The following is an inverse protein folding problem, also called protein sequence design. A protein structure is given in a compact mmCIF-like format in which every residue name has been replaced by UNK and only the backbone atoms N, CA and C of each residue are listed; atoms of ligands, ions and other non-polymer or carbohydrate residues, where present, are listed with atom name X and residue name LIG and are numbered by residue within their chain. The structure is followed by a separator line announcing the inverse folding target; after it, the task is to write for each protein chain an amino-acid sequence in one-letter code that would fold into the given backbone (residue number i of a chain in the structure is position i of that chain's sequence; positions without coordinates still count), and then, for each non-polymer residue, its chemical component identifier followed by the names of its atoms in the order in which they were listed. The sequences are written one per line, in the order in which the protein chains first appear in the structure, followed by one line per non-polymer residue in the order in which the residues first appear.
data_IF_136433104990
#
_entry.id   IF_136433104990
#
_cell.length_a   1.000
_cell.length_b   1.000
_cell.length_c   1.000
_cell.angle_alpha   90.00
_cell.angle_beta   90.00
_cell.angle_gamma   90.00
#
_symmetry.space_group_name_H-M   'P 1'
#
loop_
_entity.id
_entity.type
_entity.pdbx_description
1 polymer ?
#
# COMPACT_ATOMS: atom_id res chain seq x y z
N UNK A 1 11.72 -25.19 13.72
CA UNK A 1 10.66 -24.86 14.27
C UNK A 1 10.10 -23.66 13.08
N UNK A 2 9.17 -24.01 12.17
CA UNK A 2 8.38 -22.69 12.33
C UNK A 2 8.07 -21.60 12.67
N UNK A 3 8.21 -20.48 12.97
CA UNK A 3 7.27 -19.34 13.61
C UNK A 3 6.15 -19.38 13.19
N UNK A 4 5.41 -19.35 14.19
CA UNK A 4 3.82 -19.03 13.73
C UNK A 4 3.54 -17.30 12.88
N UNK A 5 2.95 -17.95 11.59
CA UNK A 5 2.84 -16.91 10.58
C UNK A 5 1.83 -15.99 11.16
N UNK A 6 2.26 -14.77 11.70
CA UNK A 6 1.55 -13.68 12.30
C UNK A 6 0.37 -13.58 11.20
N UNK A 7 -0.68 -13.51 11.48
CA UNK A 7 -1.97 -13.16 10.41
C UNK A 7 -2.15 -11.85 10.91
N UNK A 8 -3.16 -11.05 10.12
CA UNK A 8 -3.39 -9.80 10.67
C UNK A 8 -5.01 -9.60 9.96
N UNK A 9 -5.77 -8.91 10.27
CA UNK A 9 -7.54 -8.54 10.36
C UNK A 9 -7.12 -7.58 9.13
N UNK A 10 -8.30 -8.42 8.20
CA UNK A 10 -8.52 -7.03 7.33
C UNK A 10 -9.59 -6.94 7.49
N UNK A 11 -9.79 -5.06 7.77
CA UNK A 11 -10.65 -4.33 8.67
C UNK A 11 -11.76 -4.23 7.59
N UNK A 12 -11.10 -3.54 5.86
CA UNK A 12 -11.93 -3.04 4.98
C UNK A 12 -11.36 -3.52 3.60
N UNK A 13 -11.55 -2.87 2.27
CA UNK A 13 -11.32 -2.63 1.09
C UNK A 13 -10.97 -1.33 0.82
N UNK A 14 -9.53 -0.71 0.34
CA UNK A 14 -9.56 0.51 -0.18
C UNK A 14 -10.17 0.75 -1.81
N UNK A 15 -10.07 -0.82 -2.55
CA UNK A 15 -10.96 -0.73 -3.87
C UNK A 15 -11.20 -2.38 -3.80
N UNK A 16 -12.71 -2.39 -4.12
CA UNK A 16 -13.11 -3.86 -4.76
C UNK A 16 -14.28 -3.77 -5.70
N UNK A 17 -13.48 -4.49 -6.81
CA UNK A 17 -14.44 -4.36 -7.97
C UNK A 17 -14.10 -5.52 -8.65
N UNK A 18 -14.72 -6.42 -9.27
CA UNK A 18 -14.92 -7.69 -9.02
C UNK A 18 -14.75 -7.95 -10.49
N UNK A 19 -15.83 -6.96 -11.46
CA UNK A 19 -15.73 -7.29 -12.90
C UNK A 19 -14.85 -5.90 -13.91
N UNK A 20 -14.05 -5.40 -13.33
CA UNK A 20 -13.46 -4.01 -13.76
C UNK A 20 -12.48 -4.92 -14.21
N UNK A 21 -12.02 -4.77 -15.80
CA UNK A 21 -10.92 -4.51 -16.66
C UNK A 21 -9.49 -3.82 -16.21
N UNK A 22 -8.32 -4.11 -15.47
CA UNK A 22 -7.40 -3.14 -15.53
C UNK A 22 -6.31 -3.45 -16.01
N UNK A 23 -4.71 -2.92 -15.80
CA UNK A 23 -4.00 -3.20 -16.27
C UNK A 23 -2.81 -3.41 -15.27
N UNK A 24 -2.26 -4.70 -15.00
CA UNK A 24 -1.29 -4.39 -14.20
C UNK A 24 0.57 -4.85 -14.39
N UNK A 25 0.78 -4.79 -13.39
CA UNK A 25 2.40 -4.86 -13.69
C UNK A 25 2.85 -6.54 -12.97
N UNK A 26 3.13 -7.56 -13.84
CA UNK A 26 3.38 -8.93 -13.72
C UNK A 26 5.14 -8.65 -13.17
N UNK A 27 5.38 -8.93 -11.78
CA UNK A 27 6.61 -8.95 -11.53
C UNK A 27 6.86 -10.23 -11.27
N UNK A 28 7.93 -11.02 -12.34
CA UNK A 28 8.08 -12.42 -12.20
C UNK A 28 9.27 -12.74 -11.47
N UNK A 29 9.25 -13.53 -10.32
CA UNK A 29 10.43 -13.52 -9.11
C UNK A 29 11.61 -14.58 -9.86
N UNK A 30 12.66 -14.49 -9.02
CA UNK A 30 13.79 -15.52 -9.64
C UNK A 30 12.91 -16.50 -8.87
N UNK A 31 12.65 -18.17 -9.40
CA UNK A 31 12.06 -19.07 -8.41
C UNK A 31 13.40 -20.05 -7.44
N UNK A 32 13.26 -20.02 -6.22
CA UNK A 32 14.09 -21.25 -5.31
C UNK A 32 13.65 -22.68 -5.83
N UNK A 33 14.27 -22.74 -6.55
CA UNK A 33 14.27 -24.23 -6.94
C UNK A 33 14.02 -25.71 -6.10
N UNK A 34 14.00 -25.07 -4.84
CA UNK A 34 14.12 -25.90 -3.38
C UNK A 34 13.09 -27.17 -3.59
N UNK A 35 11.83 -26.45 -3.79
CA UNK A 35 10.34 -27.76 -4.64
C UNK A 35 10.31 -27.45 -5.83
N UNK A 36 10.15 -28.45 -6.42
CA UNK A 36 9.78 -29.32 -7.58
C UNK A 36 8.56 -28.19 -8.46
N UNK A 37 8.19 -26.82 -8.22
CA UNK A 37 7.10 -25.85 -8.52
C UNK A 37 7.45 -26.08 -9.98
N UNK A 38 6.92 -25.94 -11.18
CA UNK A 38 6.93 -25.48 -12.51
C UNK A 38 6.57 -24.11 -12.59
N UNK A 39 6.20 -23.61 -11.75
CA UNK A 39 5.73 -22.27 -11.95
C UNK A 39 6.71 -21.46 -11.10
N UNK A 40 7.42 -19.99 -11.93
CA UNK A 40 8.00 -19.04 -11.44
C UNK A 40 6.83 -18.18 -10.48
N UNK A 41 7.53 -17.98 -9.10
CA UNK A 41 6.81 -17.16 -8.51
C UNK A 41 6.39 -15.80 -8.96
N UNK A 42 5.02 -15.00 -9.05
CA UNK A 42 4.48 -13.49 -9.47
C UNK A 42 3.95 -12.88 -8.53
N UNK A 43 4.04 -11.45 -8.21
CA UNK A 43 3.27 -10.26 -7.91
C UNK A 43 2.73 -10.22 -9.23
N UNK A 44 1.20 -9.72 -9.28
CA UNK A 44 0.83 -8.91 -9.88
C UNK A 44 -0.03 -7.53 -9.13
N UNK A 45 0.21 -6.50 -9.65
CA UNK A 45 -0.21 -5.12 -9.08
C UNK A 45 -0.82 -3.81 -10.32
N UNK A 46 -1.19 -2.75 -9.63
CA UNK A 46 -1.55 -1.55 -10.71
C UNK A 46 0.36 -1.15 -10.33
N UNK A 47 0.45 0.18 -11.40
CA UNK A 47 1.42 0.62 -11.28
C UNK A 47 2.07 1.56 -10.02
N UNK A 48 0.94 2.07 -9.50
CA UNK A 48 1.17 2.87 -8.27
C UNK A 48 0.81 1.65 -6.99
N UNK A 49 0.72 1.14 -6.72
CA UNK A 49 0.34 0.08 -6.02
C UNK A 49 2.10 -0.43 -5.73
N UNK A 50 2.31 -0.14 -4.40
CA UNK A 50 3.44 -0.59 -3.16
C UNK A 50 3.91 -1.61 -3.69
N UNK A 51 4.82 -2.24 -3.83
CA UNK A 51 5.43 -3.19 -2.86
C UNK A 51 7.07 -3.61 -2.32
N UNK A 52 7.11 -4.18 -1.30
CA UNK A 52 8.17 -4.61 0.06
C UNK A 52 9.89 -4.57 -1.01
N UNK A 53 10.46 -3.77 -0.76
CA UNK A 53 11.90 -4.03 -1.41
C UNK A 53 12.64 -4.26 -0.34
N UNK A 54 14.09 -4.41 -0.63
CA UNK A 54 15.12 -4.39 0.58
C UNK A 54 15.40 -3.47 1.02
N UNK A 55 15.63 -3.42 2.15
CA UNK A 55 15.62 -2.60 3.36
C UNK A 55 13.96 -2.45 4.13
N UNK A 56 13.27 -2.97 3.41
CA UNK A 56 11.74 -3.12 4.41
C UNK A 56 11.43 -1.80 4.04
N UNK A 57 11.35 -0.99 2.55
CA UNK A 57 11.12 0.23 2.26
C UNK A 57 9.51 -0.49 1.21
N UNK A 58 8.52 0.63 1.04
CA UNK A 58 8.23 0.16 -0.09
C UNK A 58 7.80 1.14 -0.91
N UNK A 59 7.86 0.68 -2.19
CA UNK A 59 7.84 1.53 -3.69
C UNK A 59 6.65 1.34 -4.45
N UNK A 60 6.23 2.32 -5.22
CA UNK A 60 5.25 2.45 -6.46
C UNK A 60 5.56 1.14 -7.38
N UNK A 61 4.92 -0.04 -7.73
CA UNK A 61 5.55 -0.56 -8.63
C UNK A 61 6.48 -0.33 -9.73
N UNK A 62 6.04 0.69 -10.71
CA UNK A 62 6.48 1.85 -11.55
C UNK A 62 7.61 1.72 -11.15
N UNK A 63 8.15 2.01 -10.38
CA UNK A 63 9.72 2.24 -9.72
C UNK A 63 10.63 1.10 -9.78
N UNK A 64 9.73 -0.57 -9.85
CA UNK A 64 10.93 -2.01 -9.74
C UNK A 64 11.17 -2.12 -10.64
N UNK A 65 12.22 -2.28 -10.70
CA UNK A 65 13.04 -2.58 -11.75
C UNK A 65 13.90 -4.28 -11.78
N UNK A 66 14.03 -4.93 -13.24
CA UNK A 66 14.66 -5.93 -13.21
C UNK A 66 16.25 -6.14 -11.88
N UNK A 67 16.41 -7.05 -11.80
CA UNK A 67 17.40 -7.19 -10.44
C UNK A 67 17.26 -6.76 -8.94
N UNK A 68 15.80 -5.88 -8.93
CA UNK A 68 15.33 -5.10 -7.47
C UNK A 68 15.19 -6.89 -6.61
N UNK A 69 15.29 -6.14 -5.45
CA UNK A 69 14.63 -7.81 -4.51
C UNK A 69 13.71 -7.39 -3.60
N UNK A 70 12.18 -8.16 -3.90
CA UNK A 70 11.50 -8.25 -3.06
C UNK A 70 11.23 -8.93 -1.81
N UNK A 71 10.63 -8.32 -0.95
CA UNK A 71 10.64 -9.43 0.47
C UNK A 71 9.54 -10.03 -0.05
N UNK A 72 9.81 -11.29 0.44
CA UNK A 72 8.52 -12.73 0.46
C UNK A 72 8.35 -12.93 2.04
N UNK A 73 7.15 -13.90 2.13
CA UNK A 73 6.52 -14.44 2.90
C UNK A 73 7.06 -14.59 4.42
N UNK A 74 8.43 -15.30 4.36
CA UNK A 74 9.29 -15.43 5.32
C UNK A 74 10.08 -14.42 5.51
N UNK A 75 10.37 -13.89 4.86
CA UNK A 75 11.20 -12.42 5.28
C UNK A 75 12.54 -12.68 4.35
N UNK A 76 12.71 -13.42 3.55
CA UNK A 76 14.02 -13.88 2.29
C UNK A 76 13.74 -12.54 1.73
N UNK A 77 14.56 -12.29 0.52
CA UNK A 77 14.82 -11.69 -0.48
C UNK A 77 14.25 -12.19 -1.81
N UNK A 78 13.92 -12.09 -2.92
CA UNK A 78 13.94 -12.78 -4.00
C UNK A 78 13.77 -11.39 -5.47
N UNK A 79 15.04 -11.87 -6.12
CA UNK A 79 15.10 -10.79 -7.39
C UNK A 79 14.18 -10.66 -8.55
N UNK A 80 13.91 -9.87 -9.02
CA UNK A 80 12.93 -9.42 -9.73
C UNK A 80 13.48 -9.92 -10.92
N UNK A 81 13.00 -11.22 -12.01
CA UNK A 81 14.04 -11.25 -12.85
C UNK A 81 13.03 -10.68 -14.50
N UNK A 82 12.06 -10.48 -14.56
CA UNK A 82 11.60 -9.55 -15.72
C UNK A 82 10.25 -8.98 -15.36
N UNK A 83 9.85 -7.79 -15.77
CA UNK A 83 7.88 -7.21 -15.83
C UNK A 83 7.67 -7.28 -17.15
N UNK A 84 6.18 -7.63 -16.65
CA UNK A 84 5.10 -7.64 -17.99
C UNK A 84 4.35 -7.17 -17.74
N UNK A 85 3.10 -6.14 -18.72
CA UNK A 85 2.21 -5.56 -18.37
C UNK A 85 1.15 -7.05 -18.69
N UNK A 86 -0.13 -6.84 -17.68
CA UNK A 86 -1.07 -8.26 -17.92
C UNK A 86 -2.47 -7.22 -17.94
N UNK A 87 -3.63 -7.66 -18.15
CA UNK A 87 -4.72 -7.42 -18.47
C UNK A 87 -5.48 -8.43 -17.45
N UNK A 88 -6.40 -8.07 -16.75
CA UNK A 88 -6.30 -8.85 -15.29
C UNK A 88 -8.18 -8.50 -15.66
N UNK A 89 -9.05 -9.10 -15.03
CA UNK A 89 -10.34 -8.82 -14.41
C UNK A 89 -10.47 -8.73 -13.23
N UNK A 90 -11.07 -7.54 -12.65
CA UNK A 90 -10.94 -7.70 -10.52
C UNK A 90 -9.69 -6.73 -9.87
N UNK A 91 -10.15 -5.92 -9.44
CA UNK A 91 -9.16 -4.79 -8.35
C UNK A 91 -9.59 -5.41 -7.19
N UNK A 92 -8.96 -5.41 -6.23
CA UNK A 92 -8.83 -5.69 -4.97
C UNK A 92 -7.61 -5.15 -3.79
N UNK A 93 -8.20 -4.19 -3.19
CA UNK A 93 -7.18 -3.32 -2.33
C UNK A 93 -7.08 -3.36 -1.33
N UNK A 94 -7.19 -5.14 -0.07
CA UNK A 94 -7.58 -5.07 1.15
C UNK A 94 -6.48 -4.32 2.08
N UNK A 95 -7.76 -3.70 2.99
CA UNK A 95 -6.87 -3.36 4.17
C UNK A 95 -6.67 -3.83 5.41
N UNK A 96 -4.99 -4.15 5.95
CA UNK A 96 -4.72 -4.95 6.70
C UNK A 96 -4.59 -4.03 8.08
N UNK A 97 -4.10 -4.36 9.26
CA UNK A 97 -3.58 -3.42 10.46
C UNK A 97 -2.59 -3.53 10.11
N UNK A 98 -1.43 -4.12 9.79
CA UNK A 98 -0.30 -3.39 9.56
C UNK A 98 0.10 -2.45 8.62
N UNK A 99 -1.11 -3.00 7.54
CA UNK A 99 -0.80 -1.67 6.64
C UNK A 99 0.30 -2.70 5.62
N UNK A 100 -0.05 -4.06 5.42
CA UNK A 100 0.95 -4.92 4.56
C UNK A 100 -0.10 -6.49 4.66
N UNK A 101 0.12 -6.69 3.53
CA UNK A 101 -0.24 -8.62 3.45
C UNK A 101 0.52 -9.22 1.59
N UNK A 102 0.39 -10.47 2.58
CA UNK A 102 1.07 -11.39 1.79
C UNK A 102 0.48 -12.02 0.09
N UNK A 103 0.59 -11.97 -1.21
CA UNK A 103 -0.26 -11.92 -2.09
C UNK A 103 0.85 -12.98 -3.01
N UNK A 104 0.63 -14.07 -3.50
CA UNK A 104 1.34 -15.25 -3.47
C UNK A 104 2.79 -15.45 -3.59
N UNK A 105 3.12 -15.12 -2.31
CA UNK A 105 4.52 -15.61 -1.04
C UNK A 105 5.13 -14.40 -1.05
N UNK A 106 4.50 -12.94 -1.82
CA UNK A 106 5.17 -11.96 -2.13
C UNK A 106 4.81 -10.79 -0.53
N UNK A 107 5.75 -9.92 -0.11
CA UNK A 107 4.84 -8.66 0.51
C UNK A 107 4.63 -7.55 -0.59
N UNK A 108 3.39 -7.30 0.09
CA UNK A 108 3.13 -6.17 -1.03
C UNK A 108 2.27 -5.22 0.74
N UNK A 109 2.05 -3.72 -0.01
CA UNK A 109 1.50 -2.89 0.51
C UNK A 109 0.37 -2.82 0.71
N UNK A 110 -0.81 -2.47 1.33
CA UNK A 110 -2.35 -2.79 1.56
C UNK A 110 -2.48 -1.18 0.55
N UNK A 111 -1.60 -0.15 0.23
CA UNK A 111 -1.60 1.21 -0.31
C UNK A 111 -1.29 1.84 -1.73
N UNK A 112 -1.44 2.61 -2.02
CA UNK A 112 -0.64 3.81 -3.45
C UNK A 112 0.10 4.75 -2.81
N UNK A 113 0.99 4.87 -4.09
CA UNK A 113 2.43 5.98 -4.46
C UNK A 113 0.75 6.73 -4.95
N UNK A 114 0.64 7.94 -4.63
CA UNK A 114 -0.14 9.29 -5.25
C UNK A 114 1.13 9.88 -6.54
N UNK A 115 2.59 9.44 -6.40
CA UNK A 115 3.43 9.73 -7.49
C UNK A 115 4.11 8.85 -7.97
N UNK A 116 5.21 8.97 -8.72
CA UNK A 116 5.93 7.76 -9.16
C UNK A 116 7.67 8.02 -8.28
N UNK A 117 7.47 8.22 -7.23
CA UNK A 117 8.38 8.27 -5.84
C UNK A 117 8.01 7.50 -4.83
N UNK A 118 8.89 7.02 -3.92
CA UNK A 118 8.96 6.92 -2.71
C UNK A 118 8.51 7.53 -1.55
N UNK A 119 8.74 8.69 -1.75
CA UNK A 119 8.91 9.75 -1.10
C UNK A 119 7.70 10.66 -1.25
N UNK A 120 7.09 11.51 -0.84
CA UNK A 120 5.93 12.49 -1.01
C UNK A 120 7.03 13.63 -1.34
N UNK A 121 7.24 13.88 -2.74
CA UNK A 121 7.59 15.70 -3.86
C UNK A 121 6.99 16.35 -3.58
N UNK A 122 7.21 17.81 -3.11
CA UNK A 122 6.85 18.73 -2.96
C UNK A 122 7.46 19.96 -3.51
N UNK A 123 6.89 20.47 -4.79
CA UNK A 123 7.99 21.79 -5.28
C UNK A 123 9.02 21.65 -5.82
N UNK A 124 9.62 20.00 -6.16
CA UNK A 124 10.93 19.28 -7.10
C UNK A 124 11.98 19.24 -5.02
N UNK A 125 11.63 19.33 -4.30
CA UNK A 125 11.94 18.98 -3.19
C UNK A 125 11.25 17.71 -2.35
N UNK A 126 12.02 16.54 -2.26
CA UNK A 126 11.90 15.34 -1.79
C UNK A 126 11.51 15.64 -0.32
N UNK A 127 10.26 15.00 0.72
CA UNK A 127 10.24 15.40 1.70
C UNK A 127 10.22 14.15 2.71
N UNK A 128 10.83 13.93 4.21
CA UNK A 128 11.17 12.42 4.44
C UNK A 128 10.11 11.65 4.36
N UNK A 129 8.86 12.14 4.25
CA UNK A 129 7.44 11.47 4.40
C UNK A 129 7.33 10.53 3.49
N UNK A 130 7.52 9.05 3.34
CA UNK A 130 7.41 8.12 3.05
C UNK A 130 6.05 7.90 2.24
N UNK A 131 5.13 7.22 1.08
CA UNK A 131 4.10 6.91 0.32
C UNK A 131 3.54 5.68 1.91
N UNK A 132 4.16 4.46 1.84
CA UNK A 132 4.01 4.08 3.07
C UNK A 132 3.29 4.45 4.47
N UNK A 133 4.24 5.52 4.88
CA UNK A 133 3.85 6.11 5.95
C UNK A 133 2.76 6.99 6.31
N UNK A 134 2.26 7.47 4.68
CA UNK A 134 1.33 8.74 4.80
C UNK A 134 0.18 7.88 4.04
N UNK A 135 -0.12 7.10 3.77
CA UNK A 135 -1.35 6.13 3.68
C UNK A 135 -1.70 5.55 5.04
N UNK A 136 -0.31 5.15 6.34
CA UNK A 136 -1.01 3.80 6.82
C UNK A 136 -1.41 4.98 8.13
N UNK A 137 -0.45 6.30 8.01
CA UNK A 137 -0.75 6.92 9.00
C UNK A 137 -2.10 7.77 8.74
N UNK A 138 -2.41 8.03 7.74
CA UNK A 138 -4.25 8.54 7.17
C UNK A 138 -5.34 8.05 7.28
N UNK A 139 -4.88 6.27 7.36
CA UNK A 139 -5.75 5.08 6.99
C UNK A 139 -6.35 4.96 9.36
N UNK A 140 -4.91 4.98 9.82
CA UNK A 140 -5.66 5.65 11.70
C UNK A 140 -6.93 6.16 12.24
N UNK A 141 -7.72 7.18 11.34
CA UNK A 141 -8.97 7.61 11.74
C UNK A 141 -9.57 6.33 10.96
N UNK A 142 -9.53 5.62 9.90
CA UNK A 142 -10.42 4.41 9.71
C UNK A 142 -10.57 3.49 10.31
N UNK A 143 -9.51 3.15 10.44
CA UNK A 143 -8.66 1.79 11.51
C UNK A 143 -9.31 2.05 12.79
N UNK A 144 -9.57 3.27 13.80
CA UNK A 144 -10.22 3.52 15.03
C UNK A 144 -11.48 3.51 14.74
N UNK A 145 -12.37 3.66 13.61
CA UNK A 145 -13.54 4.04 13.65
C UNK A 145 -14.44 2.73 13.43
N UNK A 146 -13.51 1.75 12.41
CA UNK A 146 -13.39 0.19 12.96
C UNK A 146 -13.37 -0.20 13.80
N UNK A 147 -12.45 -0.48 14.64
CA UNK A 147 -12.39 -0.88 16.04
C UNK A 147 -13.80 -0.55 17.19
N UNK A 148 -13.96 0.57 17.39
CA UNK A 148 -15.45 1.25 17.82
C UNK A 148 -16.40 0.70 17.43
N UNK A 149 -16.79 -0.08 16.34
CA UNK A 149 -18.01 -0.61 15.33
C UNK A 149 -18.66 0.78 14.67
N UNK A 150 -17.88 1.77 13.79
CA UNK A 150 -18.54 2.95 13.76
C UNK A 150 -18.05 3.24 12.12
N UNK A 151 -19.10 3.13 11.19
CA UNK A 151 -18.79 3.01 9.53
C UNK A 151 -19.05 2.03 8.69
N UNK A 152 -20.62 2.14 8.10
CA UNK A 152 -20.47 1.38 6.80
C UNK A 152 -19.81 1.52 5.84
N UNK A 153 -19.30 0.10 5.20
CA UNK A 153 -18.31 0.03 4.26
C UNK A 153 -18.99 0.39 2.72
N UNK A 154 -18.72 1.30 1.98
CA UNK A 154 -19.02 1.34 0.59
C UNK A 154 -18.63 1.97 -0.41
N UNK A 155 -18.91 1.88 -1.56
CA UNK A 155 -17.97 1.71 -2.54
C UNK A 155 -18.67 2.92 -3.68
N UNK A 156 -17.74 3.54 -4.60
CA UNK A 156 -18.12 4.37 -5.67
C UNK A 156 -18.76 3.24 -6.80
N UNK A 157 -18.90 3.95 -7.96
CA UNK A 157 -19.07 3.24 -9.09
C UNK A 157 -17.50 2.34 -9.40
N UNK A 158 -17.15 2.94 -9.73
CA UNK A 158 -15.48 2.13 -9.74
C UNK A 158 -14.94 1.41 -8.87
N UNK A 159 -15.86 1.25 -7.64
CA UNK A 159 -15.15 0.35 -6.02
C UNK A 159 -14.37 0.70 -5.59
N UNK A 160 -14.41 2.12 -5.49
CA UNK A 160 -13.40 2.85 -4.63
C UNK A 160 -13.77 2.86 -3.39
N UNK A 161 -13.49 2.18 -2.05
CA UNK A 161 -13.93 2.98 -0.96
C UNK A 161 -14.07 4.37 -0.71
N UNK A 162 -15.59 4.69 0.06
CA UNK A 162 -16.10 5.85 0.17
C UNK A 162 -15.05 7.09 0.79
N UNK A 163 -14.49 5.84 2.19
CA UNK A 163 -13.60 6.44 2.88
C UNK A 163 -11.94 6.97 2.37
N UNK A 164 -11.68 6.46 1.02
CA UNK A 164 -10.53 6.90 -0.01
C UNK A 164 -10.61 7.34 -1.14
N UNK A 165 -12.21 7.48 -1.65
CA UNK A 165 -12.66 8.56 -2.40
C UNK A 165 -12.48 9.64 -2.40
N UNK A 166 -13.06 10.42 -1.63
CA UNK A 166 -13.24 11.95 -1.22
C UNK A 166 -11.78 12.07 -1.42
N UNK A 167 -11.03 11.85 -0.35
CA UNK A 167 -9.55 12.10 0.34
C UNK A 167 -8.45 12.04 -1.03
N UNK A 168 -8.64 10.92 -1.63
CA UNK A 168 -8.11 10.48 -2.71
C UNK A 168 -8.24 11.29 -3.83
N UNK A 169 -9.16 12.30 -4.08
CA UNK A 169 -9.94 13.62 -5.10
C UNK A 169 -8.88 14.85 -4.26
N UNK A 170 -8.84 15.21 -3.22
CA UNK A 170 -9.04 16.23 -2.86
C UNK A 170 -7.04 16.04 -2.44
N UNK A 171 -6.24 14.92 -2.21
CA UNK A 171 -4.75 15.08 -2.56
C UNK A 171 -4.79 15.45 -4.06
N UNK A 172 -5.25 14.97 -5.12
CA UNK A 172 -4.70 14.83 -6.52
C UNK A 172 -4.79 15.99 -6.84
N UNK A 173 -5.97 16.80 -6.31
CA UNK A 173 -6.23 18.17 -6.39
C UNK A 173 -4.95 19.59 -6.33
N UNK A 174 -4.93 19.05 -4.55
CA UNK A 174 -3.87 19.11 -3.91
C UNK A 174 -2.03 19.52 -4.39
N UNK A 175 -2.02 18.82 -5.27
CA UNK A 175 -0.99 18.14 -5.44
C UNK A 175 -0.43 18.91 -7.07
N UNK A 176 -1.52 19.63 -7.50
CA UNK A 176 -1.61 20.17 -8.45
C UNK A 176 -1.65 21.80 -8.19
N UNK A 177 -1.82 22.42 -6.84
CA UNK A 177 -1.65 23.46 -6.41
C UNK A 177 0.13 23.94 -6.49
N UNK A 178 0.23 24.98 -6.50
CA UNK A 178 1.44 26.05 -6.09
C UNK A 178 2.17 25.08 -4.85
N UNK A 179 3.42 25.15 -4.90
CA UNK A 179 3.97 24.51 -3.81
C UNK A 179 3.92 24.77 -2.09
N UNK A 180 3.84 26.57 -2.28
CA UNK A 180 3.89 27.29 -0.98
C UNK A 180 2.07 26.88 -0.76
N UNK A 181 0.88 26.45 -1.38
CA UNK A 181 -0.08 26.40 -0.89
C UNK A 181 -0.16 24.53 -0.64
N UNK A 182 0.18 23.65 -0.53
CA UNK A 182 0.37 22.76 -0.25
C UNK A 182 1.43 22.59 0.93
N UNK A 183 2.41 23.32 1.35
CA UNK A 183 2.79 23.13 2.50
C UNK A 183 1.99 24.01 3.57
N UNK A 184 1.31 25.14 3.21
CA UNK A 184 0.41 25.50 3.79
C UNK A 184 -0.53 24.58 4.69
N UNK A 185 -0.84 23.51 3.86
CA UNK A 185 -2.02 22.70 4.01
C UNK A 185 -1.94 21.59 4.68
N UNK A 186 -0.43 20.76 4.13
CA UNK A 186 0.02 19.61 4.17
C UNK A 186 0.64 19.82 5.95
N UNK A 187 1.62 20.47 6.46
CA UNK A 187 2.02 20.72 7.62
C UNK A 187 1.44 20.53 8.92
N UNK A 188 0.12 21.06 9.11
CA UNK A 188 -1.30 21.09 10.35
C UNK A 188 -1.96 19.25 9.74
N UNK A 189 -1.99 19.19 8.48
CA UNK A 189 -2.96 17.80 8.22
C UNK A 189 -1.58 16.42 8.80
N UNK A 190 -0.37 16.56 8.10
CA UNK A 190 0.39 15.99 8.94
C UNK A 190 0.61 15.60 10.11
N UNK A 191 0.88 17.09 10.73
CA UNK A 191 0.76 16.93 12.35
C UNK A 191 -0.59 15.88 13.38
N UNK A 192 -1.47 16.46 12.74
CA UNK A 192 -3.00 15.92 12.92
C UNK A 192 -3.07 14.76 13.01
N UNK A 193 -2.48 13.90 11.51
CA UNK A 193 -2.07 12.24 11.63
C UNK A 193 -1.76 12.07 12.39
N UNK A 194 -0.09 12.37 12.54
CA UNK A 194 0.68 11.91 13.42
C UNK A 194 0.59 11.74 14.99
N UNK A 195 -0.51 12.83 15.46
CA UNK A 195 -0.93 12.93 16.69
C UNK A 195 -1.88 11.66 16.82
N UNK A 196 -2.99 11.66 15.69
CA UNK A 196 -4.09 10.28 15.62
C UNK A 196 -3.37 8.92 15.73
N UNK A 197 -2.28 8.68 15.13
CA UNK A 197 -1.74 8.01 14.65
C UNK A 197 -0.83 7.08 16.28
N UNK A 198 -0.46 8.38 16.86
CA UNK A 198 0.53 7.62 18.00
C UNK A 198 -0.72 7.21 18.86
N UNK A 199 -1.85 8.39 19.19
CA UNK A 199 -3.17 8.17 19.65
C UNK A 199 -3.29 6.50 19.41
N UNK A 200 -3.30 5.83 18.33
CA UNK A 200 -4.62 4.83 18.00
C UNK A 200 -3.09 3.60 18.44
N UNK A 201 -1.92 4.05 18.29
CA UNK A 201 -0.61 3.07 18.75
C UNK A 201 -0.56 2.92 20.49
N UNK A 202 -0.50 3.76 21.01
CA UNK A 202 -1.05 3.64 22.26
C UNK A 202 -2.19 3.15 23.44
N UNK A 203 -3.34 3.02 22.50
CA UNK A 203 -4.88 2.93 22.28
C UNK A 203 -4.61 0.88 22.02
N UNK A 204 -3.76 0.62 20.90
CA UNK A 204 -3.71 -0.76 20.47
C UNK A 204 -2.56 -1.40 22.11
N UNK A 205 -1.78 -0.84 22.10
CA UNK A 205 -0.31 -1.26 22.84
C UNK A 205 -1.35 -1.83 24.54
N UNK A 206 -2.37 -1.08 24.66
CA UNK A 206 -3.13 -1.26 26.58
C UNK A 206 -4.18 -2.02 26.33
N UNK A 207 -4.63 -2.06 25.08
CA UNK A 207 -5.55 -3.13 25.14
C UNK A 207 -5.50 -4.28 24.10
N UNK A 208 -4.00 -4.96 24.64
CA UNK A 208 -3.60 -6.22 24.49
C UNK A 208 -2.93 -6.73 25.45
#
# INVERSE_FOLDING_TARGET
GKTPKNYDTVYSFGHYHTTVQGDFLRLVLTADRKNNDTVDPFLELTTDHMVFVEGNRAIPASLVKVGDKVVLADGELSAVRYIQTVSRVGAYAPFTESGSLVVNGVQASSFVAFQDAEYLTVGGVQTPFSFQWLAYTFESVHRIMYRIGFGSETYSEDGISSWVYVPWKMTQWLLLQHSLGIWIVMVPVVLILALLHMFESYFITIAL
#
